data_IF_799239266228
#
_entry.id   IF_799239266228
#
_cell.length_a   1.000
_cell.length_b   1.000
_cell.length_c   1.000
_cell.angle_alpha   90.00
_cell.angle_beta   90.00
_cell.angle_gamma   90.00
#
_symmetry.space_group_name_H-M   'P 1'
#
loop_
_entity.id
_entity.type
_entity.pdbx_description
1 polymer ?
#
# COMPACT_ATOMS: atom_id res chain seq x y z
N UNK A 1 -20.95 -7.23 -13.82
CA UNK A 1 -22.22 -6.49 -13.03
C UNK A 1 -22.35 -6.47 -11.28
N UNK A 2 -21.90 -4.93 -10.89
CA UNK A 2 -22.09 -5.39 -9.51
C UNK A 2 -22.54 -4.16 -8.92
N UNK A 3 -23.86 -3.98 -8.18
CA UNK A 3 -24.19 -2.96 -7.83
C UNK A 3 -23.88 -2.79 -5.88
N UNK A 4 -23.16 -1.74 -6.25
CA UNK A 4 -22.67 -1.79 -4.51
C UNK A 4 -23.76 -0.60 -3.93
N UNK A 5 -25.03 -1.27 -2.86
CA UNK A 5 -25.70 -0.58 -2.08
C UNK A 5 -25.45 0.66 -1.35
N UNK A 6 -25.90 2.28 -1.46
CA UNK A 6 -25.73 3.41 -0.45
C UNK A 6 -26.79 3.09 0.39
N UNK A 7 -25.77 3.45 1.42
CA UNK A 7 -26.88 4.51 2.49
C UNK A 7 -26.95 5.56 3.10
N UNK A 8 -28.52 5.79 2.82
CA UNK A 8 -28.92 7.52 2.69
C UNK A 8 -29.22 7.29 4.17
N UNK A 9 -28.69 8.55 4.87
CA UNK A 9 -28.73 9.40 6.19
C UNK A 9 -30.35 9.88 6.14
N UNK A 10 -30.96 9.79 7.09
CA UNK A 10 -32.21 10.81 7.25
C UNK A 10 -31.94 11.97 8.40
N UNK A 11 -32.33 13.19 8.00
CA UNK A 11 -32.36 14.10 9.10
C UNK A 11 -34.06 14.83 9.07
N UNK A 12 -34.29 14.66 10.27
CA UNK A 12 -35.99 15.58 10.38
C UNK A 12 -35.96 16.39 10.80
N UNK A 13 -36.64 17.53 10.05
CA UNK A 13 -37.32 18.79 10.79
C UNK A 13 -38.23 18.73 10.68
N UNK A 14 -39.16 19.31 12.32
CA UNK A 14 -40.40 19.22 12.62
C UNK A 14 -40.69 20.96 11.75
N UNK A 15 -42.12 21.02 11.22
CA UNK A 15 -42.60 22.42 11.71
C UNK A 15 -44.23 22.21 11.50
N UNK A 16 -44.69 22.95 12.57
CA UNK A 16 -46.10 22.93 12.93
C UNK A 16 -47.18 23.07 12.17
N UNK A 17 -48.33 22.71 12.40
CA UNK A 17 -49.51 22.65 12.33
C UNK A 17 -50.50 23.65 13.00
N UNK A 18 -51.54 24.71 11.90
CA UNK A 18 -52.51 25.54 12.54
C UNK A 18 -53.33 25.43 11.00
N UNK A 19 -54.14 26.30 10.98
CA UNK A 19 -55.93 26.06 11.91
C UNK A 19 -56.82 26.94 11.07
N UNK A 20 -57.72 26.54 11.18
CA UNK A 20 -59.15 27.16 10.34
C UNK A 20 -60.46 27.92 10.97
N UNK A 21 -60.32 28.46 11.12
CA UNK A 21 -61.98 29.00 12.22
C UNK A 21 -62.37 30.84 11.24
N UNK A 22 -63.19 30.50 11.37
CA UNK A 22 -63.89 31.85 11.37
C UNK A 22 -65.45 32.49 12.51
N UNK A 23 -65.94 32.93 12.40
CA UNK A 23 -65.82 34.96 12.36
C UNK A 23 -66.46 35.35 14.00
N UNK A 24 -67.73 36.55 13.67
CA UNK A 24 -67.52 37.81 13.28
C UNK A 24 -67.65 38.96 14.09
N UNK A 25 -67.83 40.45 13.96
CA UNK A 25 -68.55 41.73 14.45
C UNK A 25 -67.49 42.16 15.08
N UNK A 26 -67.45 43.78 15.07
CA UNK A 26 -68.29 44.81 14.27
C UNK A 26 -67.67 46.01 14.55
N UNK A 27 -67.82 46.92 13.62
CA UNK A 27 -68.18 48.53 13.68
C UNK A 27 -66.34 48.98 13.95
N UNK A 28 -65.74 49.89 13.36
CA UNK A 28 -66.94 51.59 12.96
C UNK A 28 -65.61 52.38 11.98
N UNK A 29 -66.36 52.67 10.58
CA UNK A 29 -65.67 54.04 10.04
C UNK A 29 -64.01 54.12 9.82
N UNK A 30 -64.48 54.32 8.50
CA UNK A 30 -63.62 55.74 7.77
C UNK A 30 -63.35 55.74 6.14
N UNK A 31 -64.45 56.66 5.76
CA UNK A 31 -64.14 57.61 4.54
C UNK A 31 -63.55 57.03 3.14
N UNK A 32 -63.87 57.13 1.97
CA UNK A 32 -63.74 56.42 0.42
C UNK A 32 -63.70 57.66 0.09
N UNK A 33 -62.26 57.75 -1.19
CA UNK A 33 -61.97 58.18 -1.73
C UNK A 33 -61.64 57.59 -3.02
N UNK A 34 -62.73 57.57 -4.18
CA UNK A 34 -62.92 57.17 -5.38
C UNK A 34 -61.63 57.64 -6.28
N UNK A 35 -61.34 56.52 -6.87
CA UNK A 35 -60.37 56.72 -8.32
C UNK A 35 -60.53 56.04 -9.67
N UNK A 36 -60.87 56.64 -10.49
CA UNK A 36 -61.88 55.16 -11.70
C UNK A 36 -60.70 54.86 -12.84
N UNK A 37 -59.93 53.76 -12.25
CA UNK A 37 -58.89 53.54 -13.42
C UNK A 37 -59.85 53.04 -14.27
N UNK A 38 -59.82 53.40 -15.75
CA UNK A 38 -60.08 53.39 -17.22
C UNK A 38 -59.16 51.95 -17.31
N UNK A 39 -60.24 51.10 -18.65
CA UNK A 39 -59.61 49.68 -18.89
C UNK A 39 -58.34 50.30 -19.90
N UNK A 40 -56.79 49.89 -19.71
CA UNK A 40 -56.25 50.43 -20.71
C UNK A 40 -55.76 48.51 -21.52
N UNK A 41 -55.92 48.89 -22.57
CA UNK A 41 -55.49 47.26 -23.04
C UNK A 41 -54.07 47.12 -23.11
N UNK A 42 -53.61 45.71 -22.64
CA UNK A 42 -52.05 45.32 -22.31
C UNK A 42 -51.57 45.78 -23.41
N UNK A 43 -50.74 45.57 -23.85
CA UNK A 43 -49.60 45.33 -25.48
C UNK A 43 -50.30 43.67 -25.35
N UNK A 44 -49.51 42.97 -26.69
CA UNK A 44 -48.97 42.12 -26.90
C UNK A 44 -47.69 41.45 -26.26
N UNK A 45 -47.39 40.34 -25.41
CA UNK A 45 -46.30 40.14 -24.61
C UNK A 45 -45.21 39.58 -26.02
N UNK A 46 -44.07 40.35 -26.16
CA UNK A 46 -43.38 39.87 -26.55
C UNK A 46 -42.48 38.15 -25.95
N UNK A 47 -42.30 37.15 -27.22
CA UNK A 47 -41.74 36.24 -27.12
C UNK A 47 -40.41 36.44 -25.96
N UNK A 48 -39.91 35.82 -25.17
CA UNK A 48 -39.02 36.15 -24.21
C UNK A 48 -37.83 35.97 -25.39
N UNK A 49 -37.08 36.93 -25.55
CA UNK A 49 -35.62 36.63 -25.98
C UNK A 49 -34.30 35.71 -25.32
N UNK A 50 -34.40 34.90 -26.46
CA UNK A 50 -33.43 33.73 -26.20
C UNK A 50 -32.01 34.52 -25.65
N UNK A 51 -31.53 33.61 -24.66
CA UNK A 51 -30.51 35.00 -24.33
C UNK A 51 -29.27 34.24 -25.24
N UNK A 52 -28.43 35.48 -25.49
CA UNK A 52 -27.46 35.03 -26.74
C UNK A 52 -26.57 34.63 -26.17
N UNK A 53 -26.78 33.25 -26.86
CA UNK A 53 -25.43 32.37 -26.49
C UNK A 53 -24.71 32.97 -27.05
N UNK A 54 -23.57 33.46 -25.89
CA UNK A 54 -22.04 33.62 -26.02
C UNK A 54 -21.53 32.29 -26.65
N UNK A 55 -20.13 32.95 -27.71
CA UNK A 55 -19.69 31.91 -28.50
C UNK A 55 -18.01 32.15 -28.55
N UNK A 56 -17.49 30.84 -28.55
CA UNK A 56 -15.45 30.90 -27.80
C UNK A 56 -15.28 31.05 -29.01
N UNK A 57 -14.69 32.73 -29.36
CA UNK A 57 -14.00 33.64 -30.21
C UNK A 57 -12.93 32.84 -30.48
N UNK A 58 -12.15 32.79 -29.87
CA UNK A 58 -10.35 32.02 -29.41
C UNK A 58 -9.85 31.86 -27.97
N UNK A 59 -9.63 30.32 -28.15
CA UNK A 59 -8.99 29.92 -26.86
C UNK A 59 -7.02 30.21 -27.11
N UNK A 60 -6.82 31.11 -25.81
CA UNK A 60 -5.10 31.15 -26.15
C UNK A 60 -4.30 30.60 -24.85
N UNK A 61 -3.21 30.69 -24.83
CA UNK A 61 -2.45 29.77 -23.52
C UNK A 61 -1.05 30.41 -23.53
N UNK A 62 -0.78 31.08 -22.40
CA UNK A 62 0.42 32.04 -22.10
C UNK A 62 1.11 31.47 -20.60
N UNK A 63 2.56 31.12 -20.91
CA UNK A 63 3.07 30.66 -20.02
C UNK A 63 3.60 28.71 -20.15
N UNK A 64 3.46 28.19 -21.17
CA UNK A 64 3.86 27.23 -21.75
C UNK A 64 5.03 27.52 -22.56
N UNK A 65 6.28 26.50 -22.80
CA UNK A 65 7.37 26.94 -22.73
C UNK A 65 8.35 25.27 -23.08
N UNK A 66 7.73 24.35 -22.59
CA UNK A 66 8.18 23.00 -22.81
C UNK A 66 7.04 22.03 -23.77
N UNK A 67 6.03 22.41 -23.13
CA UNK A 67 4.70 21.77 -23.39
C UNK A 67 4.22 22.59 -24.55
N UNK A 68 3.86 21.83 -26.26
CA UNK A 68 3.77 22.71 -27.09
C UNK A 68 1.85 22.86 -26.83
N UNK A 69 1.40 24.35 -27.32
CA UNK A 69 0.62 24.77 -27.18
C UNK A 69 -0.66 23.57 -28.06
N UNK A 70 -0.57 23.13 -28.86
CA UNK A 70 -0.97 22.00 -29.94
C UNK A 70 -1.75 20.99 -28.94
N UNK A 71 -0.55 20.24 -28.10
CA UNK A 71 -0.83 19.34 -27.18
C UNK A 71 -1.55 19.75 -26.21
N UNK A 72 -1.88 21.43 -25.94
CA UNK A 72 -3.04 21.66 -24.72
C UNK A 72 -4.14 22.09 -25.61
N UNK A 73 -4.02 22.33 -26.82
CA UNK A 73 -5.50 22.51 -27.48
C UNK A 73 -6.01 21.20 -27.82
N UNK A 74 -5.32 19.91 -27.70
CA UNK A 74 -5.97 18.04 -28.27
C UNK A 74 -6.38 17.62 -26.62
N UNK A 75 -6.16 18.01 -25.37
CA UNK A 75 -6.62 17.83 -24.14
C UNK A 75 -7.66 18.53 -23.48
N UNK A 76 -8.04 19.57 -24.27
CA UNK A 76 -8.99 20.44 -23.86
C UNK A 76 -10.24 19.66 -24.57
N UNK A 77 -11.71 19.39 -24.03
CA UNK A 77 -12.84 19.54 -25.26
C UNK A 77 -13.62 20.72 -25.93
N UNK A 78 -13.19 22.16 -25.49
CA UNK A 78 -13.72 23.53 -25.47
C UNK A 78 -12.72 23.68 -27.18
N UNK A 79 -13.75 24.30 -27.92
CA UNK A 79 -13.16 24.66 -29.37
C UNK A 79 -13.53 25.84 -29.65
N UNK A 80 -12.72 26.07 -30.61
CA UNK A 80 -12.88 27.65 -31.47
C UNK A 80 -14.18 28.06 -32.40
N UNK A 81 -15.29 28.71 -32.06
CA UNK A 81 -16.70 28.65 -32.64
C UNK A 81 -17.56 27.71 -31.28
N UNK A 82 -17.17 26.99 -30.17
CA UNK A 82 -17.77 26.28 -29.56
C UNK A 82 -18.94 27.36 -28.74
N UNK A 83 -20.56 27.11 -27.90
CA UNK A 83 -21.30 27.43 -27.34
C UNK A 83 -20.60 27.30 -26.07
N UNK A 84 -20.43 28.96 -25.58
CA UNK A 84 -20.14 29.04 -23.97
C UNK A 84 -20.60 28.40 -23.16
N UNK A 85 -19.45 27.31 -22.46
CA UNK A 85 -20.25 26.94 -21.06
C UNK A 85 -19.21 27.06 -19.91
N UNK A 86 -19.48 27.19 -18.86
CA UNK A 86 -18.59 26.62 -17.70
C UNK A 86 -18.39 25.49 -17.28
N UNK A 87 -19.52 24.55 -17.34
CA UNK A 87 -19.00 23.23 -17.33
C UNK A 87 -18.07 22.49 -17.73
N UNK A 88 -18.29 23.07 -18.85
CA UNK A 88 -17.10 22.59 -20.24
C UNK A 88 -15.59 23.73 -19.78
N UNK A 89 -15.84 24.69 -19.27
CA UNK A 89 -14.35 25.06 -19.20
C UNK A 89 -13.98 24.42 -17.76
N UNK A 90 -14.69 24.31 -16.38
CA UNK A 90 -14.18 23.47 -15.80
C UNK A 90 -13.48 22.45 -15.46
N UNK A 91 -14.37 21.43 -16.62
CA UNK A 91 -13.85 20.24 -17.45
C UNK A 91 -12.66 20.36 -17.93
N UNK A 92 -11.84 21.26 -19.25
CA UNK A 92 -11.18 21.88 -19.78
C UNK A 92 -9.92 21.73 -18.65
N UNK A 93 -10.75 22.25 -17.86
CA UNK A 93 -9.43 23.35 -16.58
C UNK A 93 -8.82 21.87 -15.52
N UNK A 94 -9.50 20.96 -15.32
CA UNK A 94 -9.17 19.53 -14.88
C UNK A 94 -8.66 19.04 -15.81
N UNK A 95 -9.08 18.83 -17.34
CA UNK A 95 -8.64 18.21 -18.03
C UNK A 95 -7.03 18.41 -17.76
N UNK A 96 -6.73 19.74 -18.17
CA UNK A 96 -5.59 19.94 -18.07
C UNK A 96 -4.51 20.08 -16.79
N UNK A 97 -5.28 20.28 -15.45
CA UNK A 97 -4.75 19.92 -14.41
C UNK A 97 -4.12 18.57 -14.15
N UNK A 98 -5.08 17.48 -14.37
CA UNK A 98 -4.76 16.28 -14.75
C UNK A 98 -3.38 15.55 -15.47
N UNK A 99 -2.95 16.43 -15.75
CA UNK A 99 -1.57 16.31 -16.57
C UNK A 99 -0.76 16.49 -15.55
N UNK A 100 -0.84 16.95 -14.98
CA UNK A 100 0.31 17.06 -13.96
C UNK A 100 1.70 17.76 -14.36
N UNK A 101 1.18 18.85 -15.55
CA UNK A 101 2.49 19.37 -16.43
C UNK A 101 2.72 20.71 -15.56
N UNK A 102 1.76 21.20 -14.80
CA UNK A 102 1.56 22.53 -14.26
C UNK A 102 1.51 22.72 -12.78
N UNK A 103 2.15 23.56 -12.30
CA UNK A 103 2.30 24.25 -10.57
C UNK A 103 0.90 25.00 -10.70
N UNK A 104 0.77 26.24 -11.30
CA UNK A 104 -0.64 26.67 -11.64
C UNK A 104 -0.85 27.12 -12.89
N UNK A 105 -2.66 26.99 -12.46
CA UNK A 105 -3.16 26.64 -14.04
C UNK A 105 -4.18 28.29 -13.31
N UNK A 106 -4.40 29.05 -14.21
CA UNK A 106 -5.49 29.95 -14.12
C UNK A 106 -6.43 30.33 -15.53
N UNK A 107 -7.50 30.19 -15.52
CA UNK A 107 -8.61 30.57 -16.43
C UNK A 107 -9.29 31.95 -16.40
N UNK A 108 -8.87 32.76 -17.49
CA UNK A 108 -9.47 34.16 -18.00
C UNK A 108 -10.41 34.06 -18.98
N UNK A 109 -11.67 34.89 -18.56
CA UNK A 109 -12.52 34.94 -19.46
C UNK A 109 -12.37 36.44 -20.13
N UNK A 110 -12.53 36.87 -21.15
CA UNK A 110 -12.33 38.21 -21.73
C UNK A 110 -13.75 38.53 -22.58
N UNK A 111 -13.73 39.67 -22.66
CA UNK A 111 -14.93 39.91 -24.19
C UNK A 111 -14.19 39.95 -25.42
N UNK A 112 -14.33 39.66 -26.50
CA UNK A 112 -13.69 39.79 -27.74
C UNK A 112 -14.70 40.89 -28.09
N UNK A 113 -13.34 41.79 -28.49
CA UNK A 113 -13.54 43.39 -29.31
C UNK A 113 -13.22 43.11 -30.49
N UNK A 114 -14.03 42.17 -30.83
CA UNK A 114 -14.32 42.14 -32.65
C UNK A 114 -15.48 41.41 -33.12
N UNK A 115 -16.72 40.46 -31.65
CA UNK A 115 -17.59 39.73 -32.00
C UNK A 115 -18.29 40.35 -30.80
N UNK A 116 -19.74 40.86 -30.67
CA UNK A 116 -20.18 41.64 -29.90
C UNK A 116 -20.79 39.87 -28.60
N UNK A 117 -21.28 38.92 -28.91
CA UNK A 117 -21.24 37.77 -28.47
C UNK A 117 -19.81 37.07 -28.03
N UNK A 118 -18.36 37.33 -28.63
CA UNK A 118 -17.46 36.55 -28.46
C UNK A 118 -17.02 36.31 -27.55
N UNK A 119 -16.43 35.09 -26.74
CA UNK A 119 -15.68 35.46 -25.26
C UNK A 119 -14.66 34.74 -25.78
N UNK A 120 -13.14 35.31 -25.35
CA UNK A 120 -11.65 34.90 -25.48
C UNK A 120 -11.11 34.23 -23.96
N UNK A 121 -10.85 33.05 -24.03
CA UNK A 121 -10.57 32.03 -23.34
C UNK A 121 -9.14 32.14 -23.32
N UNK A 122 -8.71 32.67 -22.03
CA UNK A 122 -7.22 32.60 -21.33
C UNK A 122 -6.93 31.81 -20.46
N UNK A 123 -5.76 30.81 -20.63
CA UNK A 123 -5.40 29.94 -19.89
C UNK A 123 -3.53 30.20 -19.72
N UNK A 124 -3.87 31.17 -18.68
CA UNK A 124 -2.42 31.30 -17.65
C UNK A 124 -1.62 30.70 -17.17
N UNK A 125 -1.06 29.41 -17.67
CA UNK A 125 -0.40 28.39 -16.95
C UNK A 125 1.14 28.51 -16.53
N UNK A 126 1.73 28.07 -15.45
CA UNK A 126 3.11 28.15 -15.01
C UNK A 126 3.41 26.27 -15.27
N UNK A 127 4.42 26.14 -15.76
CA UNK A 127 4.95 24.97 -15.95
C UNK A 127 5.66 24.33 -14.78
N UNK A 128 5.25 23.12 -14.50
CA UNK A 128 6.45 22.73 -13.16
C UNK A 128 7.67 22.16 -13.64
N UNK A 129 8.76 22.52 -12.95
CA UNK A 129 10.05 22.22 -13.08
C UNK A 129 10.52 20.86 -13.04
N UNK A 130 11.31 20.69 -14.02
CA UNK A 130 12.31 19.46 -14.12
C UNK A 130 13.04 18.93 -12.83
N UNK A 131 13.20 18.11 -12.59
CA UNK A 131 14.08 17.26 -11.31
C UNK A 131 15.53 17.40 -12.46
N UNK A 132 16.30 17.81 -12.39
CA UNK A 132 17.58 17.69 -13.72
C UNK A 132 18.73 16.76 -12.48
N UNK A 133 18.73 16.76 -11.07
CA UNK A 133 19.46 16.08 -10.11
C UNK A 133 18.73 15.51 -9.21
N UNK A 134 18.77 14.34 -8.70
CA UNK A 134 18.63 13.85 -7.09
C UNK A 134 20.00 13.95 -6.45
N UNK A 135 20.25 14.46 -4.75
CA UNK A 135 21.40 14.07 -4.27
C UNK A 135 20.55 13.58 -2.47
N UNK A 136 21.25 12.83 -2.32
CA UNK A 136 20.95 12.24 -0.68
C UNK A 136 22.39 12.40 -0.12
N UNK A 137 22.52 13.35 1.15
CA UNK A 137 23.23 13.63 1.63
C UNK A 137 22.84 13.35 3.32
N UNK A 138 24.27 12.41 3.79
CA UNK A 138 24.06 11.95 4.76
C UNK A 138 23.14 10.68 5.24
N UNK A 139 23.22 9.77 3.59
CA UNK A 139 23.36 8.51 3.52
C UNK A 139 24.76 7.53 3.82
N UNK A 140 24.47 7.03 4.95
CA UNK A 140 26.27 6.27 6.10
C UNK A 140 25.70 4.99 5.98
N UNK A 141 24.19 4.18 6.23
CA UNK A 141 23.88 3.33 6.68
C UNK A 141 23.48 2.32 5.03
N UNK A 142 23.18 2.68 4.22
CA UNK A 142 22.25 2.76 2.55
C UNK A 142 23.15 3.33 1.22
N UNK A 143 23.22 2.37 0.75
CA UNK A 143 24.33 2.93 -1.18
C UNK A 143 22.76 3.57 -1.60
N UNK A 144 23.27 4.37 -2.53
CA UNK A 144 22.38 5.30 -3.49
C UNK A 144 21.58 4.35 -4.13
N UNK A 145 22.36 3.15 -4.83
CA UNK A 145 21.68 1.96 -5.39
C UNK A 145 20.79 1.49 -4.80
N UNK A 146 20.93 1.10 -3.27
CA UNK A 146 19.40 0.26 -2.60
C UNK A 146 18.49 1.16 -2.69
N UNK A 147 18.27 2.36 -2.28
CA UNK A 147 18.04 3.82 -2.58
C UNK A 147 16.88 3.89 -3.89
N UNK A 148 17.41 3.69 -4.94
CA UNK A 148 17.33 3.70 -6.29
C UNK A 148 16.24 2.32 -6.52
N UNK A 149 16.93 1.00 -6.25
CA UNK A 149 16.01 0.29 -6.41
C UNK A 149 14.52 0.13 -5.75
N UNK A 150 14.93 0.15 -4.42
CA UNK A 150 13.70 0.45 -3.48
C UNK A 150 12.41 1.31 -4.14
N UNK A 151 13.08 2.03 -4.28
CA UNK A 151 12.08 3.80 -5.64
C UNK A 151 11.42 2.60 -6.31
N UNK A 152 12.15 1.81 -7.24
CA UNK A 152 11.66 1.12 -8.39
C UNK A 152 10.45 0.01 -7.75
N UNK A 153 10.36 -0.79 -6.60
CA UNK A 153 10.24 -1.53 -5.88
C UNK A 153 8.87 -0.82 -5.79
N UNK A 154 8.74 -0.31 -4.67
CA UNK A 154 7.96 0.68 -4.13
C UNK A 154 7.16 1.77 -5.24
N UNK A 155 7.56 1.67 -6.68
CA UNK A 155 7.07 2.03 -7.46
C UNK A 155 6.24 3.70 -7.06
N UNK A 156 7.68 4.49 -6.90
CA UNK A 156 7.78 6.12 -6.51
C UNK A 156 7.77 6.58 -7.52
N UNK A 157 8.12 6.35 -8.82
CA UNK A 157 8.26 7.03 -10.15
C UNK A 157 8.93 8.80 -9.82
N UNK A 158 9.70 9.00 -9.11
CA UNK A 158 10.65 9.77 -9.06
C UNK A 158 12.21 9.17 -9.46
N UNK A 159 12.52 10.15 -10.44
CA UNK A 159 13.67 9.94 -11.52
C UNK A 159 14.29 11.22 -11.81
N UNK A 160 15.57 11.19 -12.40
CA UNK A 160 16.25 12.22 -13.01
C UNK A 160 15.45 12.60 -14.33
N UNK A 161 14.93 13.75 -14.62
CA UNK A 161 14.49 13.96 -15.92
C UNK A 161 13.01 14.42 -15.88
N UNK A 162 12.69 13.58 -14.35
CA UNK A 162 10.91 13.57 -13.70
C UNK A 162 10.09 14.83 -13.68
N UNK A 163 8.93 15.15 -13.90
CA UNK A 163 8.45 16.69 -12.90
C UNK A 163 8.55 16.17 -11.72
N UNK A 164 8.55 17.88 -11.12
CA UNK A 164 8.33 18.26 -9.92
C UNK A 164 7.24 17.58 -9.20
N UNK A 165 7.28 16.63 -8.84
CA UNK A 165 5.73 16.39 -7.83
C UNK A 165 5.68 16.34 -6.27
N UNK A 166 5.42 16.62 -5.61
CA UNK A 166 5.23 17.03 -4.07
C UNK A 166 5.07 16.11 -3.47
N UNK A 167 4.20 15.10 -4.68
CA UNK A 167 3.34 13.69 -3.69
C UNK A 167 4.41 12.87 -3.93
N UNK A 168 5.55 12.82 -5.05
CA UNK A 168 6.05 11.86 -4.86
C UNK A 168 7.55 11.98 -4.35
N UNK A 169 7.44 13.13 -3.97
CA UNK A 169 8.72 13.73 -3.37
C UNK A 169 8.23 12.96 -1.61
N UNK A 170 7.09 13.72 -1.10
CA UNK A 170 6.45 12.70 0.00
C UNK A 170 6.60 11.38 0.35
N UNK A 171 6.16 10.69 -0.96
CA UNK A 171 6.66 9.02 -1.13
C UNK A 171 8.16 8.48 -1.07
N UNK A 172 8.28 9.49 -1.96
CA UNK A 172 10.11 8.96 -1.79
C UNK A 172 10.43 8.94 -0.40
N UNK A 173 10.19 10.46 0.87
CA UNK A 173 10.76 10.71 1.90
C UNK A 173 10.39 9.14 3.03
N UNK A 174 8.46 9.10 2.76
CA UNK A 174 8.08 7.49 3.55
C UNK A 174 9.11 6.68 3.12
N UNK A 175 9.38 6.04 1.51
CA UNK A 175 10.23 4.79 1.42
C UNK A 175 11.63 5.07 2.09
N UNK A 176 12.31 5.84 1.89
CA UNK A 176 13.49 6.29 2.53
C UNK A 176 13.53 6.41 3.94
N UNK A 177 12.66 6.72 4.74
CA UNK A 177 12.34 6.45 6.35
C UNK A 177 12.34 4.72 6.61
N UNK A 178 10.88 4.42 5.88
CA UNK A 178 11.15 2.66 5.54
C UNK A 178 12.81 1.72 5.93
N UNK A 179 13.56 1.87 4.50
CA UNK A 179 14.71 1.39 4.10
C UNK A 179 15.75 2.06 5.41
N UNK A 180 15.67 3.04 5.65
CA UNK A 180 16.46 3.24 7.40
C UNK A 180 16.37 2.63 8.04
N UNK A 181 15.11 2.46 8.54
CA UNK A 181 14.16 1.82 9.36
C UNK A 181 14.70 0.43 9.23
N UNK A 182 14.58 -0.26 8.65
CA UNK A 182 15.25 -1.89 7.76
C UNK A 182 16.34 -1.79 8.21
N UNK A 183 17.40 -0.89 8.25
CA UNK A 183 18.56 -0.53 8.60
C UNK A 183 19.11 -0.21 9.60
N UNK A 184 17.91 -0.01 10.76
CA UNK A 184 17.44 0.27 12.36
C UNK A 184 17.71 1.51 12.64
N UNK A 185 17.76 2.15 11.66
CA UNK A 185 17.48 3.97 11.76
C UNK A 185 16.23 4.35 12.00
N UNK A 186 15.26 3.68 12.50
CA UNK A 186 13.76 4.33 13.09
C UNK A 186 13.54 5.49 13.50
N UNK A 187 14.78 6.06 13.82
CA UNK A 187 14.47 7.66 14.28
C UNK A 187 15.24 8.57 13.41
N UNK A 188 14.92 8.10 11.82
CA UNK A 188 15.88 8.27 10.44
C UNK A 188 14.96 10.10 10.51
N UNK A 189 15.56 11.07 10.47
CA UNK A 189 14.57 12.73 10.05
C UNK A 189 15.34 12.55 8.45
N UNK A 190 14.35 12.76 7.66
CA UNK A 190 14.62 13.00 6.23
C UNK A 190 14.05 14.27 5.76
N UNK A 191 14.26 15.39 5.17
CA UNK A 191 14.39 16.66 4.75
C UNK A 191 14.30 16.75 3.52
N UNK A 192 13.10 17.04 2.55
CA UNK A 192 13.71 17.23 1.54
C UNK A 192 13.46 18.69 1.21
N UNK A 193 14.89 19.31 0.32
CA UNK A 193 15.19 20.43 0.21
C UNK A 193 15.40 20.54 -1.25
N UNK A 194 14.72 21.48 -1.95
CA UNK A 194 15.07 21.92 -3.21
C UNK A 194 15.61 23.35 -4.03
N UNK A 195 16.42 23.08 -4.65
CA UNK A 195 17.14 24.79 -5.09
C UNK A 195 16.42 24.64 -7.04
N UNK A 196 15.95 25.87 -6.90
CA UNK A 196 15.37 26.35 -8.53
C UNK A 196 16.64 27.02 -9.02
N UNK A 197 16.81 26.46 -10.18
CA UNK A 197 17.91 26.79 -11.13
C UNK A 197 17.87 28.26 -11.72
N UNK A 198 18.00 29.08 -11.95
CA UNK A 198 17.32 30.62 -11.98
C UNK A 198 17.19 30.77 -13.65
N UNK A 199 18.34 30.05 -14.20
CA UNK A 199 18.32 29.85 -15.74
C UNK A 199 17.80 29.44 -16.48
N UNK A 200 16.82 27.82 -15.96
CA UNK A 200 16.32 27.14 -16.17
C UNK A 200 15.07 26.57 -15.50
N UNK A 201 13.76 26.11 -16.07
CA UNK A 201 12.61 25.61 -14.98
C UNK A 201 12.82 24.09 -14.84
N UNK A 202 14.15 24.25 -14.03
CA UNK A 202 14.71 22.84 -13.35
C UNK A 202 14.84 23.08 -11.80
N UNK A 203 14.83 21.89 -10.99
CA UNK A 203 15.01 22.10 -9.82
C UNK A 203 16.32 21.03 -9.35
N UNK A 204 16.92 21.14 -8.37
CA UNK A 204 17.80 20.03 -7.63
C UNK A 204 16.96 19.67 -6.35
N UNK A 205 17.00 18.65 -6.54
CA UNK A 205 16.17 17.86 -5.48
C UNK A 205 17.06 17.17 -4.37
N UNK A 206 17.39 17.72 -3.21
CA UNK A 206 18.65 17.35 -2.56
C UNK A 206 17.64 16.64 -1.44
N UNK A 207 17.39 15.64 -0.34
CA UNK A 207 17.33 14.70 0.68
C UNK A 207 18.43 14.75 1.86
N UNK A 208 18.09 15.73 2.66
CA UNK A 208 19.31 15.83 3.96
C UNK A 208 18.99 14.33 4.53
N UNK A 209 19.47 13.57 5.15
CA UNK A 209 19.39 12.04 5.71
C UNK A 209 19.87 12.51 7.11
N UNK A 210 18.80 12.96 8.26
CA UNK A 210 19.81 12.45 9.41
C UNK A 210 19.47 11.12 10.02
N UNK A 211 20.40 9.71 9.93
CA UNK A 211 19.47 8.44 10.26
C UNK A 211 19.55 8.17 11.56
N UNK A 212 19.91 9.46 12.31
CA UNK A 212 20.46 9.36 13.87
C UNK A 212 20.44 7.83 14.42
N UNK A 213 20.76 7.60 15.80
CA UNK A 213 21.51 6.53 16.33
C UNK A 213 20.72 5.19 16.07
N UNK A 214 21.32 4.12 15.60
CA UNK A 214 21.06 2.89 15.20
C UNK A 214 20.80 1.92 16.30
N UNK A 215 19.34 1.54 16.27
CA UNK A 215 18.93 1.01 17.03
C UNK A 215 19.07 -0.42 17.64
N UNK A 216 19.23 -1.28 18.41
CA UNK A 216 19.36 -2.67 18.56
C UNK A 216 18.21 -3.17 19.24
N UNK A 217 18.44 -4.48 18.63
CA UNK A 217 17.39 -5.07 19.94
C UNK A 217 17.75 -5.29 20.92
N UNK A 218 17.14 -5.08 21.63
CA UNK A 218 17.38 -4.40 23.36
C UNK A 218 16.71 -6.08 24.29
N UNK A 219 16.04 -6.69 25.42
CA UNK A 219 15.12 -7.80 26.15
C UNK A 219 14.06 -8.02 25.34
N UNK A 220 14.09 -9.17 25.26
CA UNK A 220 12.60 -9.94 24.48
C UNK A 220 12.50 -10.51 25.90
N UNK A 221 10.88 -10.57 26.10
CA UNK A 221 10.00 -11.13 26.93
C UNK A 221 8.92 -11.44 26.39
N UNK A 222 7.96 -12.77 26.61
CA UNK A 222 6.98 -13.08 26.43
C UNK A 222 6.05 -12.87 27.77
N UNK A 223 4.83 -12.76 27.04
CA UNK A 223 3.84 -12.98 28.41
C UNK A 223 2.53 -14.13 27.69
N UNK A 224 2.16 -15.05 28.60
CA UNK A 224 1.49 -15.92 28.25
C UNK A 224 1.69 -17.00 27.97
N UNK A 225 3.23 -17.27 27.60
CA UNK A 225 4.03 -18.68 27.52
C UNK A 225 3.69 -19.29 28.57
N UNK A 226 3.31 -20.53 28.82
CA UNK A 226 3.53 -21.67 29.77
C UNK A 226 3.69 -23.32 29.44
N UNK A 227 3.75 -23.37 28.07
CA UNK A 227 4.48 -25.20 27.45
C UNK A 227 6.27 -24.35 27.00
N UNK A 228 6.23 -23.15 26.62
CA UNK A 228 7.76 -23.19 25.91
C UNK A 228 8.37 -22.09 26.44
N UNK A 229 9.71 -21.80 27.27
CA UNK A 229 10.78 -20.76 28.07
C UNK A 229 10.81 -19.94 26.89
N UNK A 230 10.94 -18.62 27.61
CA UNK A 230 11.37 -17.57 26.55
C UNK A 230 12.61 -17.68 25.51
N UNK A 231 13.72 -18.68 26.00
CA UNK A 231 15.07 -19.45 25.11
C UNK A 231 14.64 -19.96 24.46
N UNK A 232 13.48 -20.85 24.08
CA UNK A 232 13.14 -21.64 23.57
C UNK A 232 12.25 -20.79 22.29
N UNK A 233 11.83 -19.90 22.67
CA UNK A 233 10.81 -18.81 21.59
C UNK A 233 12.04 -17.67 20.84
N UNK A 234 13.06 -17.11 21.67
CA UNK A 234 13.85 -16.39 20.64
C UNK A 234 14.70 -17.33 19.87
N UNK A 235 14.98 -18.30 20.20
CA UNK A 235 15.82 -19.40 19.85
C UNK A 235 14.90 -19.83 18.09
N UNK A 236 13.43 -19.75 18.05
CA UNK A 236 12.60 -19.89 16.79
C UNK A 236 12.30 -18.35 15.92
N UNK A 237 12.68 -17.68 16.65
CA UNK A 237 12.97 -16.14 16.07
C UNK A 237 14.29 -15.99 15.18
N UNK A 238 14.13 -15.39 13.80
CA UNK A 238 15.38 -15.89 12.64
C UNK A 238 16.37 -14.66 12.95
N UNK A 239 15.51 -13.19 12.86
CA UNK A 239 16.31 -11.88 12.83
C UNK A 239 16.77 -11.22 14.01
N UNK A 240 15.10 -11.05 14.92
CA UNK A 240 15.42 -10.45 16.27
C UNK A 240 15.87 -11.20 17.12
N UNK A 241 17.27 -11.72 17.85
CA UNK A 241 16.86 -12.21 18.79
C UNK A 241 18.06 -11.40 19.50
N UNK A 242 17.71 -10.76 20.88
CA UNK A 242 18.80 -10.46 21.75
C UNK A 242 20.34 -11.29 22.14
N UNK A 243 21.19 -10.58 22.23
CA UNK A 243 22.46 -11.54 22.15
C UNK A 243 22.30 -12.82 22.22
N UNK A 244 23.00 -13.72 21.18
CA UNK A 244 23.52 -14.91 21.06
C UNK A 244 24.69 -15.06 21.99
N UNK A 245 24.18 -16.49 22.40
CA UNK A 245 25.61 -16.91 23.77
C UNK A 245 26.53 -16.95 22.99
N UNK A 246 27.76 -16.46 23.59
CA UNK A 246 29.15 -17.13 23.21
C UNK A 246 28.99 -18.69 22.74
N UNK A 247 29.00 -19.50 21.65
CA UNK A 247 29.66 -20.62 21.19
C UNK A 247 31.57 -20.39 21.65
N UNK A 248 32.10 -20.92 22.54
CA UNK A 248 33.15 -21.08 22.70
C UNK A 248 33.89 -21.51 22.42
N UNK A 249 33.97 -21.09 20.90
CA UNK A 249 35.33 -21.23 19.31
C UNK A 249 35.62 -20.04 18.42
N UNK A 250 36.02 -20.07 18.34
CA UNK A 250 37.07 -18.77 17.52
C UNK A 250 36.67 -17.87 16.41
N UNK A 251 36.83 -16.79 16.67
CA UNK A 251 36.89 -15.55 15.78
C UNK A 251 35.38 -15.64 14.98
N UNK A 252 34.40 -15.35 15.74
CA UNK A 252 33.16 -14.85 14.85
C UNK A 252 32.15 -13.19 16.15
N UNK A 253 32.64 -12.36 15.30
CA UNK A 253 32.15 -11.07 15.77
C UNK A 253 30.85 -11.19 16.29
N UNK A 254 29.91 -11.35 17.40
CA UNK A 254 28.70 -11.53 18.01
C UNK A 254 28.19 -9.94 17.81
N UNK A 255 28.04 -9.40 16.70
CA UNK A 255 27.33 -8.32 16.34
C UNK A 255 26.16 -8.43 16.90
N UNK A 256 25.31 -7.92 17.69
CA UNK A 256 23.77 -7.07 17.98
C UNK A 256 22.94 -7.40 16.79
N UNK A 257 22.28 -7.85 17.01
CA UNK A 257 21.33 -7.98 15.08
C UNK A 257 20.44 -6.88 15.31
N UNK A 258 20.21 -5.89 14.13
CA UNK A 258 19.62 -4.69 14.28
C UNK A 258 18.12 -4.82 14.16
N UNK A 259 17.57 -3.71 14.94
CA UNK A 259 16.52 -3.96 14.98
C UNK A 259 15.10 -4.03 13.58
N UNK A 260 14.82 -4.29 13.11
CA UNK A 260 14.11 -4.08 12.32
C UNK A 260 12.14 -4.45 12.40
N UNK A 261 11.69 -3.94 11.86
CA UNK A 261 9.97 -4.39 12.11
C UNK A 261 9.25 -5.06 11.10
N UNK A 262 9.87 -4.79 10.10
CA UNK A 262 9.60 -6.36 9.07
C UNK A 262 9.92 -7.09 9.44
N UNK A 263 11.37 -7.31 9.85
CA UNK A 263 12.08 -8.81 10.20
C UNK A 263 11.59 -9.11 11.70
N UNK A 264 11.31 -8.28 12.53
CA UNK A 264 10.01 -8.73 13.37
C UNK A 264 8.72 -9.66 13.38
N UNK A 265 7.98 -9.08 12.15
CA UNK A 265 6.96 -9.54 12.35
C UNK A 265 6.67 -11.09 11.44
N UNK A 266 7.86 -10.78 10.57
CA UNK A 266 8.36 -12.43 9.83
C UNK A 266 9.06 -13.45 11.32
N UNK A 267 9.24 -12.74 12.17
CA UNK A 267 9.86 -13.64 13.43
C UNK A 267 8.77 -14.30 14.25
N UNK A 268 7.60 -13.62 14.22
CA UNK A 268 6.29 -13.31 15.50
C UNK A 268 5.68 -14.66 14.08
N UNK A 269 5.60 -14.23 12.87
CA UNK A 269 4.47 -15.56 12.18
C UNK A 269 5.46 -16.80 11.77
N UNK A 270 6.55 -16.72 11.20
CA UNK A 270 7.89 -18.04 11.41
C UNK A 270 8.09 -18.51 12.34
N UNK A 271 8.53 -17.81 12.97
CA UNK A 271 9.61 -18.40 14.43
C UNK A 271 8.62 -18.62 14.79
N UNK A 272 7.93 -17.44 15.63
CA UNK A 272 7.35 -17.84 17.42
C UNK A 272 6.03 -19.35 17.15
N UNK A 273 4.71 -17.91 15.72
CA UNK A 273 3.83 -19.16 15.63
C UNK A 273 4.16 -20.37 14.88
N UNK A 274 4.84 -20.32 14.07
CA UNK A 274 5.22 -21.90 13.65
C UNK A 274 5.62 -22.95 14.19
N UNK A 275 6.97 -22.31 15.33
CA UNK A 275 6.94 -23.36 16.25
C UNK A 275 5.98 -23.52 17.15
N UNK A 276 5.30 -22.98 17.44
CA UNK A 276 3.61 -23.50 18.18
C UNK A 276 2.54 -24.08 17.56
N UNK A 277 2.53 -23.78 16.26
CA UNK A 277 1.71 -24.35 15.05
C UNK A 277 2.45 -25.99 14.87
N UNK A 278 3.50 -26.37 14.80
CA UNK A 278 4.61 -27.13 14.78
C UNK A 278 4.66 -28.33 15.93
N UNK A 279 4.33 -27.91 17.11
CA UNK A 279 4.08 -28.73 18.06
C UNK A 279 2.37 -28.69 18.52
N UNK A 280 1.67 -28.58 17.53
CA UNK A 280 0.06 -29.03 17.92
C UNK A 280 -0.79 -27.76 17.99
N UNK A 281 -0.05 -26.70 18.70
CA UNK A 281 -0.92 -25.23 19.27
C UNK A 281 -1.26 -24.91 17.81
N UNK A 282 -2.70 -25.34 16.81
CA UNK A 282 -2.85 -24.51 15.71
C UNK A 282 -3.63 -23.09 16.14
N UNK A 283 -4.08 -22.94 17.27
CA UNK A 283 -4.91 -21.60 17.30
C UNK A 283 -4.22 -20.70 18.28
N UNK A 284 -2.96 -20.55 17.89
CA UNK A 284 -1.79 -20.06 18.44
C UNK A 284 -2.44 -18.75 18.38
N UNK A 285 -2.87 -17.77 19.25
CA UNK A 285 -2.39 -16.05 19.25
C UNK A 285 -1.51 -15.69 19.31
N UNK A 286 -0.33 -14.85 18.29
CA UNK A 286 0.94 -14.45 18.71
C UNK A 286 0.28 -12.42 18.62
N UNK A 287 0.17 -11.95 19.63
CA UNK A 287 -0.64 -10.10 19.65
C UNK A 287 0.23 -9.53 19.36
N UNK A 288 0.08 -8.10 19.26
CA UNK A 288 1.22 -7.04 18.48
C UNK A 288 2.02 -7.07 19.97
N UNK A 289 3.47 -6.68 19.39
CA UNK A 289 4.64 -6.49 20.19
C UNK A 289 4.30 -5.24 20.78
N UNK A 290 4.50 -5.05 22.14
CA UNK A 290 4.69 -3.92 22.73
C UNK A 290 6.17 -3.27 22.88
N UNK A 291 6.83 -2.39 22.08
CA UNK A 291 8.02 -1.59 21.91
C UNK A 291 8.36 -0.64 23.03
N UNK A 292 9.45 -0.71 23.79
CA UNK A 292 9.96 0.12 24.86
C UNK A 292 11.41 0.48 24.36
N UNK A 293 11.61 2.13 23.65
CA UNK A 293 12.61 2.56 23.84
C UNK A 293 13.85 2.74 24.77
N UNK A 294 14.96 2.09 24.84
CA UNK A 294 15.77 2.67 26.25
C UNK A 294 17.26 2.55 25.69
N UNK A 295 17.48 4.13 26.20
CA UNK A 295 19.15 4.77 25.94
C UNK A 295 19.85 3.80 26.85
N UNK A 296 20.75 2.77 25.67
CA UNK A 296 21.83 2.25 26.51
C UNK A 296 22.66 2.64 26.56
N UNK A 297 23.94 2.76 27.61
CA UNK A 297 25.03 3.47 28.09
C UNK A 297 25.78 2.26 27.36
N UNK A 298 26.99 1.97 26.46
CA UNK A 298 27.81 1.21 26.71
C UNK A 298 29.29 1.26 26.52
N UNK A 299 30.11 0.58 27.40
CA UNK A 299 31.35 1.14 27.70
C UNK A 299 32.07 0.80 25.95
N UNK A 300 32.89 2.02 25.56
CA UNK A 300 33.97 1.58 24.44
C UNK A 300 34.77 1.23 23.90
N UNK A 301 34.60 0.10 24.04
CA UNK A 301 35.78 -0.80 23.81
C UNK A 301 35.99 -1.66 25.03
N UNK A 302 37.00 -2.81 24.33
CA UNK A 302 36.86 -3.48 25.68
C UNK A 302 38.33 -3.54 26.84
N UNK A 303 38.72 -2.05 27.33
CA UNK A 303 39.34 -1.32 28.23
C UNK A 303 38.64 -0.88 28.97
N UNK A 304 38.18 -1.33 30.40
CA UNK A 304 37.79 -0.87 31.57
C UNK A 304 37.93 0.81 32.10
N UNK A 305 39.03 1.35 31.57
CA UNK A 305 39.38 2.34 31.96
C UNK A 305 39.34 3.65 31.13
N UNK A 306 39.45 3.83 30.37
CA UNK A 306 39.86 5.03 29.50
C UNK A 306 38.73 5.45 28.38
N UNK A 307 38.07 4.65 27.83
CA UNK A 307 36.87 5.28 26.88
C UNK A 307 35.76 5.36 26.89
N UNK A 308 35.40 6.84 26.88
CA UNK A 308 34.20 7.57 26.58
C UNK A 308 33.19 6.71 26.73
N UNK A 309 31.71 6.64 27.86
CA UNK A 309 30.46 6.30 27.38
C UNK A 309 29.65 6.69 25.56
N UNK A 310 29.63 5.03 25.41
CA UNK A 310 28.87 5.34 23.88
C UNK A 310 27.31 5.39 24.15
N UNK A 311 26.45 6.33 23.63
CA UNK A 311 25.13 6.62 23.78
C UNK A 311 24.78 5.27 22.37
N UNK A 312 24.08 4.62 22.30
CA UNK A 312 23.12 3.73 21.65
C UNK A 312 21.69 3.80 22.19
N UNK A 313 20.74 3.35 21.27
CA UNK A 313 19.19 3.02 21.68
C UNK A 313 19.40 1.17 21.46
N UNK A 314 18.33 0.80 22.14
CA UNK A 314 17.74 -0.18 22.19
C UNK A 314 16.14 -0.36 22.49
N UNK A 315 15.78 -1.27 21.68
CA UNK A 315 13.83 -1.61 22.05
C UNK A 315 13.75 -3.04 22.76
N UNK A 316 13.58 -2.65 24.48
CA UNK A 316 13.11 -3.93 24.47
C UNK A 316 11.43 -4.33 23.83
N UNK A 317 11.09 -5.34 23.68
CA UNK A 317 10.28 -6.35 22.98
C UNK A 317 9.38 -7.26 24.03
N UNK A 318 8.42 -6.85 24.27
CA UNK A 318 6.89 -7.83 24.93
C UNK A 318 6.59 -8.09 24.02
N UNK A 319 6.47 -9.55 23.67
CA UNK A 319 5.36 -10.43 23.26
C UNK A 319 4.26 -11.00 23.76
N UNK A 320 3.01 -10.56 23.09
CA UNK A 320 1.60 -11.40 23.62
C UNK A 320 1.63 -12.82 23.25
N UNK A 321 1.71 -13.59 23.96
CA UNK A 321 1.00 -15.11 23.10
C UNK A 321 0.07 -15.73 24.05
N UNK A 322 -1.72 -15.77 23.68
CA UNK A 322 -2.14 -17.10 24.04
C UNK A 322 -2.04 -18.24 22.89
N UNK A 323 -1.30 -19.22 24.22
CA UNK A 323 -0.84 -20.65 23.40
C UNK A 323 -2.10 -21.47 22.61
N UNK A 324 -3.23 -21.14 23.36
CA UNK A 324 -4.29 -22.29 22.56
C UNK A 324 -4.05 -23.85 23.27
N UNK A 325 -5.23 -24.16 23.26
CA UNK A 325 -4.83 -25.50 23.12
C UNK A 325 -3.86 -26.41 22.09
N UNK A 326 -3.57 -27.71 22.72
CA UNK A 326 -3.46 -28.61 21.84
C UNK A 326 -3.77 -29.98 20.93
N UNK A 327 -3.58 -29.74 19.83
CA UNK A 327 -4.46 -30.49 18.47
C UNK A 327 -3.57 -31.89 18.00
N UNK A 328 -4.32 -33.07 18.37
CA UNK A 328 -4.00 -34.21 17.70
C UNK A 328 -4.41 -33.98 15.94
N UNK A 329 -3.60 -35.20 15.15
CA UNK A 329 -4.15 -35.81 13.80
C UNK A 329 -5.05 -36.44 13.93
N UNK A 330 -5.59 -35.92 13.43
CA UNK A 330 -7.48 -37.28 12.50
C UNK A 330 -7.41 -37.99 11.95
N UNK A 331 -8.30 -37.91 11.15
CA UNK A 331 -8.10 -38.73 10.22
C UNK A 331 -7.63 -37.92 8.59
N UNK A 332 -6.86 -38.82 7.80
CA UNK A 332 -6.13 -38.36 6.61
C UNK A 332 -7.20 -38.91 5.61
N UNK A 333 -7.63 -37.73 5.10
CA UNK A 333 -8.26 -38.12 3.62
C UNK A 333 -7.20 -37.69 2.20
N UNK A 334 -7.08 -38.65 1.30
CA UNK A 334 -6.76 -37.87 0.12
C UNK A 334 -7.65 -38.15 -0.85
N UNK A 335 -7.77 -37.23 -1.87
CA UNK A 335 -8.43 -36.90 -2.88
C UNK A 335 -8.43 -36.29 -4.28
N UNK A 336 -8.83 -36.38 -5.30
CA UNK A 336 -8.39 -35.68 -6.14
C UNK A 336 -9.15 -34.53 -6.55
N UNK A 337 -8.82 -33.38 -6.92
CA UNK A 337 -9.04 -32.04 -7.37
C UNK A 337 -10.34 -32.66 -8.30
N UNK A 338 -10.55 -32.74 -9.12
CA UNK A 338 -11.41 -33.47 -10.46
C UNK A 338 -12.28 -34.77 -9.64
N UNK A 339 -13.48 -34.80 -9.69
CA UNK A 339 -14.39 -35.44 -9.31
C UNK A 339 -14.37 -37.13 -9.99
N UNK A 340 -14.35 -37.26 -11.32
CA UNK A 340 -14.45 -37.44 -12.18
C UNK A 340 -13.19 -38.34 -12.88
N UNK A 341 -12.29 -37.79 -12.18
CA UNK A 341 -10.46 -38.08 -12.75
C UNK A 341 -9.83 -39.08 -11.33
N UNK A 342 -9.86 -40.16 -11.51
CA UNK A 342 -8.88 -40.85 -10.15
C UNK A 342 -7.56 -40.79 -10.25
N UNK A 343 -7.22 -40.51 -9.08
CA UNK A 343 -5.61 -40.53 -9.03
C UNK A 343 -4.45 -41.51 -9.51
N UNK A 344 -4.08 -40.84 -9.85
CA UNK A 344 -2.66 -41.42 -10.76
C UNK A 344 -1.75 -42.97 -10.02
N UNK A 345 -1.56 -42.32 -8.84
CA UNK A 345 -1.34 -42.98 -7.74
C UNK A 345 -1.96 -43.79 -6.76
N UNK A 346 -1.87 -44.59 -6.13
CA UNK A 346 -2.22 -45.78 -5.27
C UNK A 346 -2.83 -44.54 -4.05
N UNK A 347 -3.54 -44.21 -3.58
CA UNK A 347 -3.63 -43.66 -1.80
C UNK A 347 -3.05 -43.99 -0.59
N UNK A 348 -3.29 -45.46 -0.33
CA UNK A 348 -2.52 -46.26 0.13
C UNK A 348 -1.00 -46.01 0.36
N UNK A 349 -0.53 -45.88 -0.85
CA UNK A 349 1.15 -45.61 -0.70
C UNK A 349 1.49 -44.09 -0.45
N UNK A 350 0.57 -43.48 -0.86
CA UNK A 350 -0.02 -42.07 -0.25
C UNK A 350 0.38 -41.99 1.21
N UNK A 351 -0.54 -42.08 1.71
CA UNK A 351 -1.14 -42.41 3.44
C UNK A 351 0.43 -42.83 3.73
N UNK A 352 0.81 -44.04 3.11
CA UNK A 352 1.69 -44.36 3.97
C UNK A 352 3.54 -43.68 4.00
N UNK A 353 3.07 -42.81 3.04
CA UNK A 353 4.14 -41.97 2.52
C UNK A 353 4.01 -40.47 3.77
N UNK A 354 3.32 -40.55 4.67
CA UNK A 354 2.29 -39.04 5.14
C UNK A 354 3.23 -39.56 6.52
N UNK A 355 4.06 -38.39 6.83
CA UNK A 355 5.35 -38.08 8.42
C UNK A 355 4.43 -38.13 9.69
N UNK A 356 2.94 -38.46 9.23
CA UNK A 356 1.82 -37.81 10.80
C UNK A 356 1.14 -39.08 10.73
N UNK A 357 0.82 -39.73 11.91
CA UNK A 357 -0.34 -40.55 12.17
C UNK A 357 -1.52 -40.31 12.36
N UNK A 358 -2.58 -40.99 13.05
CA UNK A 358 -3.67 -40.54 13.70
C UNK A 358 -3.48 -40.60 15.11
N UNK A 359 -3.87 -39.42 15.87
CA UNK A 359 -3.22 -39.33 17.03
C UNK A 359 -1.91 -38.96 17.51
N UNK A 360 -1.20 -38.58 16.20
CA UNK A 360 0.43 -37.94 16.46
C UNK A 360 -0.01 -36.31 17.04
N UNK A 361 1.17 -35.79 17.65
CA UNK A 361 0.24 -34.03 18.09
C UNK A 361 0.71 -33.78 16.31
N UNK A 362 -0.58 -33.10 16.02
CA UNK A 362 -0.26 -32.02 14.48
C UNK A 362 1.08 -31.23 14.52
N UNK A 363 1.30 -31.53 13.14
CA UNK A 363 2.35 -30.51 13.06
C UNK A 363 2.57 -29.89 11.66
N UNK A 364 2.64 -28.39 11.47
CA UNK A 364 2.57 -27.45 9.92
C UNK A 364 3.63 -27.64 9.07
N UNK A 365 4.82 -27.77 10.05
CA UNK A 365 6.18 -28.20 9.54
C UNK A 365 6.45 -29.44 8.78
N UNK A 366 5.62 -30.65 9.59
CA UNK A 366 5.48 -31.99 8.53
C UNK A 366 4.59 -31.79 7.65
N UNK A 367 3.59 -31.74 7.49
CA UNK A 367 2.12 -31.51 6.68
C UNK A 367 2.98 -30.77 5.69
N UNK A 368 4.25 -29.80 5.52
CA UNK A 368 4.79 -28.60 4.71
C UNK A 368 5.60 -29.85 3.95
N UNK A 369 6.12 -30.52 4.74
CA UNK A 369 7.37 -31.30 3.99
C UNK A 369 6.96 -32.70 3.51
N UNK A 370 5.34 -32.92 3.60
CA UNK A 370 4.66 -33.81 3.37
C UNK A 370 4.43 -33.68 1.96
N UNK A 371 3.79 -32.36 1.87
CA UNK A 371 3.74 -31.69 0.28
C UNK A 371 4.11 -31.56 -0.42
N UNK A 372 5.80 -30.97 -0.10
CA UNK A 372 6.70 -30.60 -0.75
C UNK A 372 7.39 -32.17 -1.13
N UNK A 373 7.01 -33.31 -0.77
CA UNK A 373 7.52 -34.87 -0.92
C UNK A 373 6.34 -34.99 -2.02
N UNK A 374 5.07 -34.98 -2.06
CA UNK A 374 3.97 -35.34 -2.82
C UNK A 374 4.32 -34.60 -3.63
N UNK A 375 5.03 -33.44 -4.30
CA UNK A 375 5.50 -32.77 -5.49
C UNK A 375 6.50 -33.02 -6.27
N UNK A 376 7.56 -33.52 -5.41
CA UNK A 376 8.47 -34.34 -5.91
C UNK A 376 8.12 -35.43 -6.38
N UNK A 377 7.68 -36.43 -5.97
CA UNK A 377 6.84 -37.72 -6.09
C UNK A 377 6.32 -38.17 -7.51
N UNK A 378 5.17 -36.72 -7.53
CA UNK A 378 4.15 -36.44 -8.51
C UNK A 378 5.27 -35.71 -9.87
N UNK A 379 6.36 -34.71 -9.68
CA UNK A 379 6.90 -34.64 -10.69
C UNK A 379 7.79 -35.78 -11.48
N UNK A 380 8.16 -36.33 -10.45
CA UNK A 380 9.29 -37.88 -10.95
C UNK A 380 8.49 -38.49 -12.05
N UNK A 381 7.08 -38.54 -11.86
CA UNK A 381 5.79 -39.31 -12.89
C UNK A 381 5.91 -37.94 -13.88
N UNK A 382 6.34 -37.14 -13.98
CA UNK A 382 5.89 -36.37 -14.89
C UNK A 382 5.08 -35.16 -14.48
N UNK A 383 3.59 -34.98 -13.46
CA UNK A 383 3.15 -34.09 -13.72
C UNK A 383 3.92 -32.62 -12.63
N UNK A 384 4.68 -32.19 -13.65
CA UNK A 384 5.14 -30.84 -13.45
C UNK A 384 3.91 -29.83 -12.97
N UNK A 385 3.13 -29.81 -13.48
CA UNK A 385 2.00 -28.95 -12.68
C UNK A 385 1.45 -28.94 -11.25
N UNK A 386 1.84 -30.13 -10.69
CA UNK A 386 1.10 -30.78 -9.65
C UNK A 386 1.09 -29.85 -8.19
N UNK A 387 -0.33 -29.36 -8.09
CA UNK A 387 -0.54 -28.67 -6.62
C UNK A 387 -1.49 -29.42 -5.84
N UNK A 388 -0.77 -29.93 -4.87
CA UNK A 388 -1.48 -30.69 -3.72
C UNK A 388 -1.73 -29.04 -2.41
N UNK A 389 -3.54 -28.92 -2.64
CA UNK A 389 -4.13 -28.08 -1.45
C UNK A 389 -4.67 -29.02 -0.27
N UNK A 390 -4.38 -28.62 1.02
CA UNK A 390 -4.16 -28.96 2.57
C UNK A 390 -5.77 -28.39 2.37
N UNK A 391 -6.89 -28.99 3.09
CA UNK A 391 -8.09 -28.55 3.62
C UNK A 391 -7.87 -28.88 5.04
N UNK A 392 -8.34 -28.43 5.93
CA UNK A 392 -8.15 -29.01 7.68
C UNK A 392 -9.62 -28.38 8.36
N UNK A 393 -10.16 -29.43 8.59
CA UNK A 393 -11.34 -29.38 9.51
C UNK A 393 -11.22 -29.44 10.95
N UNK A 394 -11.11 -28.24 11.63
CA UNK A 394 -10.96 -28.41 12.77
C UNK A 394 -11.93 -28.69 13.86
N UNK A 395 -11.73 -29.92 14.85
CA UNK A 395 -12.89 -30.42 16.01
C UNK A 395 -12.31 -30.05 17.25
N UNK A 396 -13.19 -28.73 17.64
CA UNK A 396 -12.90 -27.99 18.83
C UNK A 396 -13.11 -28.96 20.19
N UNK A 397 -13.88 -29.78 20.11
CA UNK A 397 -14.72 -30.56 21.12
C UNK A 397 -13.54 -31.90 21.22
N UNK A 398 -13.18 -32.50 20.31
CA UNK A 398 -12.26 -33.21 20.72
C UNK A 398 -11.00 -33.25 20.47
N UNK A 399 -10.56 -32.18 20.29
CA UNK A 399 -8.95 -31.43 19.93
C UNK A 399 -8.10 -31.98 18.56
N UNK A 400 -8.87 -32.07 17.58
CA UNK A 400 -8.32 -33.17 16.65
C UNK A 400 -8.38 -31.89 15.15
N UNK A 401 -7.61 -32.80 14.59
CA UNK A 401 -7.66 -31.84 12.89
C UNK A 401 -7.92 -33.16 12.01
N UNK A 402 -8.47 -33.32 11.47
CA UNK A 402 -8.82 -33.98 10.43
C UNK A 402 -8.22 -33.36 9.24
N UNK A 403 -7.55 -33.66 8.12
CA UNK A 403 -6.74 -33.42 6.62
C UNK A 403 -7.13 -33.33 5.73
N UNK A 404 -7.82 -33.01 4.99
CA UNK A 404 -8.47 -33.54 3.49
C UNK A 404 -7.26 -33.25 2.46
N UNK A 405 -6.76 -34.14 2.09
CA UNK A 405 -5.28 -33.12 0.67
C UNK A 405 -6.23 -33.43 -0.24
N UNK A 406 -6.38 -32.35 -1.37
CA UNK A 406 -6.59 -32.40 -2.28
C UNK A 406 -5.83 -32.29 -3.39
N UNK A 407 -5.64 -33.07 -4.64
CA UNK A 407 -4.46 -33.41 -5.20
C UNK A 407 -4.68 -32.76 -6.39
N UNK A 408 -4.33 -31.81 -7.16
CA UNK A 408 -4.54 -31.12 -8.61
C UNK A 408 -3.25 -31.95 -9.05
N UNK A 409 -3.52 -32.96 -9.70
CA UNK A 409 -2.49 -33.80 -11.02
C UNK A 409 -1.71 -32.85 -12.16
N UNK A 410 -3.03 -31.88 -12.82
CA UNK A 410 -3.20 -31.52 -14.17
C UNK A 410 -2.88 -32.67 -15.22
N UNK A 411 -2.19 -32.16 -15.98
CA UNK A 411 -1.42 -33.30 -17.16
C UNK A 411 0.09 -33.81 -16.99
N UNK A 412 0.42 -34.76 -17.40
CA UNK A 412 1.37 -35.18 -17.69
C UNK A 412 2.17 -34.74 -18.61
N UNK A 413 3.65 -34.31 -18.62
CA UNK A 413 4.47 -33.91 -19.35
C UNK A 413 5.81 -34.89 -19.58
N UNK A 414 6.28 -34.78 -20.98
CA UNK A 414 7.33 -35.33 -20.95
C UNK A 414 8.41 -34.72 -21.84
N UNK A 415 9.66 -35.03 -21.55
CA UNK A 415 10.68 -33.73 -22.16
C UNK A 415 11.02 -34.27 -23.41
N UNK A 416 10.74 -33.63 -24.46
CA UNK A 416 10.85 -33.98 -25.60
C UNK A 416 11.75 -33.06 -26.46
N UNK A 417 12.81 -32.13 -25.62
CA UNK A 417 13.44 -31.70 -26.31
C UNK A 417 14.37 -30.72 -24.88
N UNK A 418 15.71 -30.37 -24.61
CA UNK A 418 16.37 -29.96 -24.24
C UNK A 418 17.32 -28.87 -24.64
N UNK A 419 17.20 -27.82 -24.38
CA UNK A 419 18.08 -26.16 -25.26
C UNK A 419 18.45 -25.96 -24.34
N UNK A 420 19.99 -25.74 -24.30
CA UNK A 420 20.85 -24.99 -23.97
C UNK A 420 20.90 -23.35 -24.65
N UNK A 421 20.92 -22.42 -23.43
CA UNK A 421 21.42 -21.09 -23.67
C UNK A 421 22.03 -20.07 -23.21
N UNK A 422 23.19 -19.06 -23.73
CA UNK A 422 23.94 -18.37 -22.62
C UNK A 422 25.79 -19.34 -23.01
N UNK A 423 25.54 -20.22 -23.59
CA UNK A 423 26.83 -20.87 -23.37
C UNK A 423 27.97 -20.38 -24.31
N UNK A 424 28.47 -19.07 -24.16
CA UNK A 424 28.71 -18.31 -25.37
C UNK A 424 30.48 -18.96 -25.44
N UNK A 425 30.77 -19.52 -24.50
CA UNK A 425 32.40 -20.03 -24.40
C UNK A 425 32.51 -21.60 -24.27
N UNK A 426 31.34 -22.58 -24.20
CA UNK A 426 31.29 -23.84 -23.74
C UNK A 426 30.21 -24.37 -25.44
N UNK A 427 30.32 -25.53 -25.51
CA UNK A 427 29.78 -26.75 -26.27
C UNK A 427 28.70 -27.19 -25.81
N UNK A 428 27.44 -27.13 -26.12
CA UNK A 428 26.39 -27.83 -25.66
C UNK A 428 26.77 -29.03 -24.92
N UNK A 429 27.64 -30.31 -25.54
CA UNK A 429 27.75 -31.52 -24.84
C UNK A 429 28.45 -31.57 -23.49
N UNK A 430 29.18 -30.21 -23.50
CA UNK A 430 30.28 -30.28 -22.26
C UNK A 430 29.33 -29.29 -20.47
#
# INVERSE_FOLDING_TARGET
MTQVVALVFLLASTSSAAGLGNPPEATSSHTVVFSRQASSQAPPAQPPSAPLQSVIDRIEFVGNRRVRTDTLKARIFSREGDPYNEDTLRRDFQALWNTQFFEDVKLRVEDSPKRANGKIILFEVKERPVIRRIRYDGNHSVSESDILDRFKERKVGLTVESQFDPTKIKKAEVVLKELLGEHGRQFAKITPEYERIASSNAVILVFKIDEGPKVKVGKIKFTGNHHFSDRKLIRAMRHDRPYAIPLYFWYIPVFSKTYDREKLSEDLEVGIRGLYRDNGYFKVSVGEPVLENVDTTHPRGGVPLVTGKGHGKAVNITIPIEEGERFHMGTLKIVSSDPDKALSLKVDALKTAFPLKQGDIFSTEKVRKALETYGKIYGEYGFIDFTPEPDTEVDDANKIINLTLRFDEQKQYFVHRIEFSGNTTTRDKV
#
